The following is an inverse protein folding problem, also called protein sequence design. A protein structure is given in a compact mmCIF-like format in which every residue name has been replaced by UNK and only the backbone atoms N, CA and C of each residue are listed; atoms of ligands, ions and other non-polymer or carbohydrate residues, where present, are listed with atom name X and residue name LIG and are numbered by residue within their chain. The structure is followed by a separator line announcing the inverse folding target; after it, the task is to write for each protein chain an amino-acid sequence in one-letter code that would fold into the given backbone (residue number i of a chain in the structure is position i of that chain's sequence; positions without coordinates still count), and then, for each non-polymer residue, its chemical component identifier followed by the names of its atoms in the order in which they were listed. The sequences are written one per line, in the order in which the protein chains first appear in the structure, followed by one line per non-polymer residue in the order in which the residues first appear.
data_IF_742804654691
#
_entry.id   IF_742804654691
#
_cell.length_a   1.000
_cell.length_b   1.000
_cell.length_c   1.000
_cell.angle_alpha   90.00
_cell.angle_beta   90.00
_cell.angle_gamma   90.00
#
_symmetry.space_group_name_H-M   'P 1'
#
loop_
_entity.id
_entity.type
_entity.pdbx_description
1 polymer ?
#
# COMPACT_ATOMS: atom_id res chain seq x y z
N UNK A 1 -7.05 -41.51 -38.82
CA UNK A 1 -7.52 -40.29 -37.80
C UNK A 1 -7.84 -40.78 -36.28
N UNK A 2 -6.41 -40.38 -35.72
CA UNK A 2 -6.14 -39.28 -35.09
C UNK A 2 -6.83 -38.44 -34.54
N UNK A 3 -6.73 -38.61 -33.30
CA UNK A 3 -6.48 -37.37 -32.52
C UNK A 3 -7.98 -36.28 -32.39
N UNK A 4 -8.58 -36.30 -31.49
CA UNK A 4 -9.37 -35.74 -30.88
C UNK A 4 -10.10 -36.88 -29.67
N UNK A 5 -9.42 -37.18 -28.60
CA UNK A 5 -8.55 -36.51 -27.65
C UNK A 5 -8.88 -34.89 -26.99
N UNK A 6 -9.22 -35.37 -25.90
CA UNK A 6 -8.90 -34.44 -24.58
C UNK A 6 -9.57 -32.84 -24.77
N UNK A 7 -11.35 -32.28 -24.97
CA UNK A 7 -11.08 -31.13 -24.60
C UNK A 7 -12.60 -30.52 -23.77
N UNK A 8 -13.45 -31.30 -23.83
CA UNK A 8 -14.87 -31.30 -23.41
C UNK A 8 -15.16 -30.77 -21.72
N UNK A 9 -14.31 -31.91 -21.09
CA UNK A 9 -14.66 -32.29 -19.26
C UNK A 9 -13.82 -31.12 -18.70
N UNK A 10 -12.78 -30.72 -19.41
CA UNK A 10 -11.67 -29.69 -18.62
C UNK A 10 -11.62 -28.30 -17.73
N UNK A 11 -12.46 -27.84 -19.01
CA UNK A 11 -12.83 -26.46 -18.93
C UNK A 11 -13.95 -25.64 -17.63
N UNK A 12 -14.86 -26.62 -17.40
CA UNK A 12 -15.78 -25.81 -16.34
C UNK A 12 -15.88 -26.23 -15.08
N UNK A 13 -14.71 -27.15 -14.48
CA UNK A 13 -14.73 -27.92 -12.91
C UNK A 13 -12.95 -27.04 -12.65
N UNK A 14 -12.28 -26.86 -13.12
CA UNK A 14 -10.58 -26.10 -13.51
C UNK A 14 -11.45 -24.82 -12.63
N UNK A 15 -12.17 -24.01 -13.71
CA UNK A 15 -12.09 -22.27 -13.54
C UNK A 15 -13.10 -21.90 -12.11
N UNK A 16 -13.82 -22.93 -12.12
CA UNK A 16 -14.92 -23.31 -10.93
C UNK A 16 -14.24 -23.07 -9.39
N UNK A 17 -13.18 -24.14 -9.36
CA UNK A 17 -12.63 -24.79 -7.98
C UNK A 17 -10.90 -23.95 -8.18
N UNK A 18 -10.46 -23.44 -8.97
CA UNK A 18 -9.66 -22.12 -9.19
C UNK A 18 -9.97 -21.05 -8.43
N UNK A 19 -11.49 -20.16 -9.13
CA UNK A 19 -12.21 -19.33 -8.46
C UNK A 19 -12.47 -19.78 -7.10
N UNK A 20 -12.82 -20.79 -6.94
CA UNK A 20 -13.55 -20.77 -4.91
C UNK A 20 -12.78 -21.35 -4.45
N UNK A 21 -11.34 -21.39 -4.75
CA UNK A 21 -9.90 -21.47 -3.38
C UNK A 21 -9.31 -20.11 -3.42
N UNK A 22 -9.45 -19.44 -4.48
CA UNK A 22 -9.37 -18.20 -4.15
C UNK A 22 -10.05 -17.19 -3.08
N UNK A 23 -11.65 -17.31 -3.73
CA UNK A 23 -11.73 -16.73 -2.60
C UNK A 23 -11.95 -17.53 -1.00
N UNK A 24 -11.53 -18.63 -1.06
CA UNK A 24 -11.30 -19.12 0.44
C UNK A 24 -10.26 -18.64 0.59
N UNK A 25 -9.04 -18.69 0.13
CA UNK A 25 -7.93 -17.65 0.56
C UNK A 25 -8.25 -16.21 1.12
N UNK A 26 -8.81 -15.82 0.22
CA UNK A 26 -9.39 -14.50 0.66
C UNK A 26 -10.01 -14.10 2.12
N UNK A 27 -11.46 -15.13 1.73
CA UNK A 27 -11.99 -15.21 3.03
C UNK A 27 -11.01 -15.29 4.56
N UNK A 28 -10.21 -16.58 4.44
CA UNK A 28 -9.21 -17.21 5.57
C UNK A 28 -7.88 -15.58 5.69
N UNK A 29 -7.47 -15.15 4.77
CA UNK A 29 -6.85 -14.36 4.94
C UNK A 29 -7.85 -12.67 5.52
N UNK A 30 -8.83 -12.37 5.78
CA UNK A 30 -9.85 -11.70 5.97
C UNK A 30 -10.37 -12.18 7.49
N UNK A 31 -10.47 -12.85 7.68
CA UNK A 31 -10.69 -13.83 8.90
C UNK A 31 -9.76 -13.49 9.66
N UNK A 32 -8.35 -13.90 9.23
CA UNK A 32 -6.86 -13.74 10.42
C UNK A 32 -6.76 -12.47 10.08
N UNK A 33 -7.15 -11.57 9.70
CA UNK A 33 -6.79 -10.19 9.60
C UNK A 33 -8.11 -9.70 10.84
N UNK A 34 -9.13 -10.28 10.75
CA UNK A 34 -10.11 -9.74 11.82
C UNK A 34 -10.31 -10.28 13.13
N UNK A 35 -9.15 -11.12 13.48
CA UNK A 35 -8.73 -11.96 14.88
C UNK A 35 -7.66 -11.09 15.31
N UNK A 36 -6.89 -10.27 14.22
CA UNK A 36 -5.58 -9.81 14.68
C UNK A 36 -5.80 -8.34 15.20
N UNK A 37 -7.00 -8.13 14.45
CA UNK A 37 -7.61 -6.33 15.14
C UNK A 37 -8.20 -6.45 16.49
N UNK A 38 -7.41 -6.47 17.32
CA UNK A 38 -7.75 -5.64 18.54
C UNK A 38 -8.86 -4.94 19.02
N UNK A 39 -9.01 -4.27 19.95
CA UNK A 39 -9.57 -3.11 20.23
C UNK A 39 -8.68 -1.56 20.43
N UNK A 40 -7.19 -1.79 21.01
CA UNK A 40 -6.21 -1.07 20.87
C UNK A 40 -6.00 -0.85 19.45
N UNK A 41 -5.64 -1.53 18.66
CA UNK A 41 -5.54 -0.83 16.80
C UNK A 41 -6.96 -0.17 16.34
N UNK A 42 -8.11 -0.71 17.10
CA UNK A 42 -8.79 0.53 16.30
C UNK A 42 -9.41 1.43 16.79
N UNK A 43 -8.77 1.76 18.13
CA UNK A 43 -8.86 3.02 19.07
C UNK A 43 -7.55 3.99 18.29
N UNK A 44 -6.72 3.21 18.20
CA UNK A 44 -5.61 4.06 18.03
C UNK A 44 -5.51 4.61 16.10
N UNK A 45 -5.97 3.67 15.29
CA UNK A 45 -6.97 4.02 14.07
C UNK A 45 -7.71 5.24 14.02
N UNK A 46 -8.69 5.52 15.06
CA UNK A 46 -9.65 6.31 14.49
C UNK A 46 -8.90 7.34 15.63
N UNK A 47 -7.81 7.81 16.49
CA UNK A 47 -6.95 9.14 16.66
C UNK A 47 -5.90 8.90 15.80
N UNK A 48 -5.44 8.50 15.23
CA UNK A 48 -4.46 8.96 13.82
C UNK A 48 -5.32 9.40 12.69
N UNK A 49 -6.20 8.99 12.63
CA UNK A 49 -7.27 9.39 11.29
C UNK A 49 -7.58 10.56 11.88
N UNK A 50 -7.68 10.96 12.88
CA UNK A 50 -8.70 12.25 13.49
C UNK A 50 -7.54 13.31 13.33
N UNK A 51 -6.17 12.99 13.47
CA UNK A 51 -4.41 13.45 13.84
C UNK A 51 -5.16 13.96 12.70
N UNK A 52 -4.48 13.29 11.20
CA UNK A 52 -4.22 13.45 9.93
C UNK A 52 -5.61 14.55 9.30
N UNK A 53 -6.45 14.31 9.77
CA UNK A 53 -8.03 15.36 9.72
C UNK A 53 -7.61 16.39 10.04
N UNK A 54 -7.23 16.46 11.01
CA UNK A 54 -7.24 17.59 12.02
C UNK A 54 -6.31 18.70 11.26
N UNK A 55 -5.23 18.06 10.91
CA UNK A 55 -4.14 18.83 10.01
C UNK A 55 -4.32 19.37 8.52
N UNK A 56 -5.45 18.79 8.10
CA UNK A 56 -6.55 19.09 7.07
C UNK A 56 -7.46 19.66 7.47
N UNK A 57 -7.63 20.60 8.71
CA UNK A 57 -9.28 21.15 9.07
C UNK A 57 -9.07 22.90 7.70
N UNK A 58 -7.78 22.96 7.31
CA UNK A 58 -8.09 24.35 7.06
C UNK A 58 -8.54 23.82 4.67
N UNK A 59 -8.09 23.05 4.66
CA UNK A 59 -8.80 22.20 3.30
C UNK A 59 -10.33 21.83 3.21
N UNK A 60 -10.60 22.46 2.26
CA UNK A 60 -12.08 22.05 1.73
C UNK A 60 -12.78 20.70 2.84
N UNK A 61 -14.03 21.18 2.87
CA UNK A 61 -15.10 20.36 3.78
C UNK A 61 -14.77 18.93 3.30
N UNK A 62 -15.47 18.86 1.81
CA UNK A 62 -15.48 17.75 0.65
C UNK A 62 -14.40 16.88 1.27
N UNK A 63 -12.99 16.81 1.25
CA UNK A 63 -12.06 16.02 0.93
C UNK A 63 -11.54 15.56 2.97
N UNK A 64 -12.55 15.99 3.51
CA UNK A 64 -12.08 15.82 5.35
C UNK A 64 -12.37 14.24 5.16
N UNK A 65 -13.68 13.85 4.31
CA UNK A 65 -14.03 12.63 4.92
C UNK A 65 -13.07 11.57 3.58
N UNK A 66 -12.64 12.03 2.80
CA UNK A 66 -11.73 10.94 2.10
C UNK A 66 -10.61 11.10 2.59
N UNK A 67 -9.35 12.08 3.37
CA UNK A 67 -8.42 11.79 4.29
C UNK A 67 -8.32 11.04 5.50
N UNK A 68 -9.88 11.21 6.30
CA UNK A 68 -10.01 10.24 7.29
C UNK A 68 -9.68 8.55 7.28
N UNK A 69 -10.98 8.34 5.43
CA UNK A 69 -10.79 7.05 5.29
C UNK A 69 -8.98 6.44 4.85
N UNK A 70 -8.67 7.28 4.17
CA UNK A 70 -6.92 7.02 3.75
C UNK A 70 -6.20 7.02 5.16
N UNK A 71 -6.10 7.78 5.66
CA UNK A 71 -5.33 7.69 7.41
C UNK A 71 -6.23 6.22 7.98
N UNK A 72 -7.32 6.09 8.00
CA UNK A 72 -7.74 4.76 9.00
C UNK A 72 -6.74 3.50 8.32
N UNK A 73 -7.32 3.57 6.83
CA UNK A 73 -6.92 2.40 6.33
C UNK A 73 -5.44 2.10 6.49
N UNK A 74 -4.42 3.01 6.19
CA UNK A 74 -3.01 3.67 5.82
C UNK A 74 -2.57 3.59 7.60
N UNK A 75 -3.16 3.41 8.39
CA UNK A 75 -2.76 3.45 9.51
C UNK A 75 -2.87 1.39 10.38
N UNK A 76 -3.97 1.06 9.58
CA UNK A 76 -4.39 -0.37 10.00
C UNK A 76 -3.85 -1.23 8.97
N UNK A 77 -2.79 -0.97 7.98
CA UNK A 77 -2.03 -1.41 7.21
C UNK A 77 -0.26 -1.32 8.21
N UNK A 78 -0.93 -0.35 8.96
CA UNK A 78 0.97 0.03 9.40
C UNK A 78 0.72 -0.95 10.59
N UNK A 79 -0.32 -1.48 11.62
CA UNK A 79 -0.29 -1.98 12.80
C UNK A 79 0.00 -3.36 11.97
N UNK A 80 -0.71 -3.95 10.53
CA UNK A 80 -0.78 -5.02 10.47
C UNK A 80 0.54 -5.66 9.69
N UNK A 81 1.08 -4.87 9.45
CA UNK A 81 2.75 -4.69 8.94
C UNK A 81 3.82 -4.91 10.01
N UNK A 82 3.08 -4.33 11.31
CA UNK A 82 4.29 -4.34 12.35
C UNK A 82 4.29 -5.85 12.97
N UNK A 83 2.97 -5.97 13.16
CA UNK A 83 2.51 -7.52 13.89
C UNK A 83 2.88 -8.58 12.79
N UNK A 84 2.86 -8.87 12.12
CA UNK A 84 2.69 -9.77 10.78
C UNK A 84 3.99 -9.76 9.64
N UNK A 85 4.08 -8.35 9.20
CA UNK A 85 5.16 -8.46 8.60
C UNK A 85 4.69 -8.60 6.96
N UNK A 86 3.38 -8.96 6.79
CA UNK A 86 2.61 -9.20 5.95
C UNK A 86 1.13 -8.39 5.42
N UNK A 87 1.47 -7.62 4.45
CA UNK A 87 0.02 -6.89 3.93
C UNK A 87 -1.10 -7.54 3.15
N UNK A 88 -2.54 -7.43 3.92
CA UNK A 88 -2.97 -8.74 3.21
C UNK A 88 -3.80 -7.45 1.71
N UNK A 89 -3.87 -8.47 0.89
CA UNK A 89 -4.66 -7.67 -0.50
C UNK A 89 -5.70 -7.45 0.16
N UNK A 90 -6.69 -8.35 0.51
CA UNK A 90 -8.09 -7.64 1.00
C UNK A 90 -8.27 -6.08 1.72
N UNK A 91 -6.94 -5.64 2.14
CA UNK A 91 -6.79 -4.09 2.43
C UNK A 91 -6.14 -2.85 1.64
N UNK A 92 -5.49 -3.33 0.81
CA UNK A 92 -4.46 -2.84 -0.02
C UNK A 92 -4.92 -2.54 -1.20
N UNK A 93 -5.92 -3.59 -1.80
CA UNK A 93 -6.86 -3.79 -3.22
C UNK A 93 -8.02 -2.19 -2.94
N UNK A 94 -8.87 -2.82 -1.86
CA UNK A 94 -9.93 -1.78 -1.33
C UNK A 94 -9.53 -0.67 -1.38
N UNK A 95 -8.44 -0.29 -0.71
CA UNK A 95 -7.73 0.83 -0.60
C UNK A 95 -7.61 1.62 -1.94
N UNK A 96 -6.39 0.87 -2.89
CA UNK A 96 -6.64 1.79 -4.57
C UNK A 96 -7.60 1.69 -5.22
N UNK A 97 -8.74 0.77 -4.88
CA UNK A 97 -9.80 1.14 -6.07
C UNK A 97 -10.88 2.30 -4.79
N UNK A 98 -10.74 2.64 -4.15
CA UNK A 98 -11.51 4.02 -3.46
C UNK A 98 -10.76 4.76 -3.76
N UNK A 99 -9.44 4.62 -3.67
CA UNK A 99 -9.07 6.07 -4.37
C UNK A 99 -9.14 6.40 -5.68
N UNK A 100 -9.06 5.31 -6.80
CA UNK A 100 -9.20 5.44 -7.89
C UNK A 100 -11.14 5.84 -8.28
N UNK A 101 -11.47 5.66 -7.42
CA UNK A 101 -13.29 5.68 -7.82
C UNK A 101 -13.21 6.98 -7.05
N UNK A 102 -13.20 7.32 -6.18
CA UNK A 102 -12.93 8.63 -5.60
C UNK A 102 -12.39 9.89 -6.07
N UNK A 103 -11.14 9.57 -6.90
CA UNK A 103 -10.85 10.62 -8.30
C UNK A 103 -12.06 10.96 -9.26
N UNK A 104 -13.23 10.01 -9.42
CA UNK A 104 -14.14 10.11 -10.38
C UNK A 104 -15.28 11.51 -9.82
N UNK A 105 -14.68 11.53 -8.15
CA UNK A 105 -16.01 12.14 -7.31
C UNK A 105 -15.10 13.75 -7.27
N UNK A 106 -16.03 14.82 -6.61
CA UNK A 106 -15.49 15.90 -6.47
C UNK A 106 -14.79 15.75 -4.89
N UNK A 107 -15.20 14.88 -4.00
CA UNK A 107 -14.52 14.16 -3.03
C UNK A 107 -12.90 13.92 -2.87
N UNK A 108 -12.44 13.82 -3.95
CA UNK A 108 -10.62 13.97 -4.12
C UNK A 108 -9.64 15.03 -4.56
N UNK A 109 -9.05 15.04 -4.50
CA UNK A 109 -7.63 16.43 -4.77
C UNK A 109 -7.35 16.41 -5.94
N UNK A 110 -7.27 14.89 -6.72
CA UNK A 110 -6.90 14.28 -8.18
C UNK A 110 -7.58 14.24 -8.70
N UNK A 111 -7.83 14.38 -10.16
CA UNK A 111 -8.05 14.36 -11.38
C UNK A 111 -8.11 12.92 -11.27
N UNK A 112 -8.94 11.93 -12.13
CA UNK A 112 -8.94 10.67 -12.72
C UNK A 112 -7.98 10.59 -13.64
N UNK A 113 -7.24 11.28 -14.06
CA UNK A 113 -5.85 10.68 -14.83
C UNK A 113 -4.84 10.78 -14.02
N UNK A 114 -4.41 11.82 -13.19
CA UNK A 114 -3.59 11.98 -12.11
C UNK A 114 -3.33 10.66 -11.06
N UNK A 115 -4.79 10.42 -10.71
CA UNK A 115 -4.74 8.28 -10.05
C UNK A 115 -4.33 8.12 -10.54
N UNK A 116 -4.65 7.82 -11.83
CA UNK A 116 -4.52 6.88 -12.78
C UNK A 116 -2.78 6.32 -12.94
N UNK A 117 -2.50 7.62 -13.20
CA UNK A 117 -0.91 7.67 -13.21
C UNK A 117 -0.14 7.70 -11.96
N UNK A 118 -0.74 7.94 -10.99
CA UNK A 118 -0.50 7.61 -10.02
C UNK A 118 -0.44 6.13 -9.00
N UNK A 119 -1.43 5.56 -9.40
CA UNK A 119 -1.34 3.96 -9.35
C UNK A 119 -0.30 3.34 -10.38
N UNK A 120 0.01 3.63 -11.44
CA UNK A 120 0.77 2.75 -12.41
C UNK A 120 2.14 2.82 -11.99
N UNK A 121 2.30 4.23 -12.00
CA UNK A 121 3.84 4.68 -11.59
C UNK A 121 4.40 4.02 -10.67
N UNK A 122 3.63 4.10 -9.47
CA UNK A 122 3.40 3.64 -7.91
C UNK A 122 3.93 1.93 -8.33
N UNK A 123 2.82 1.05 -8.54
CA UNK A 123 3.10 0.06 -9.06
C UNK A 123 4.62 -0.06 -10.20
N UNK A 124 4.56 0.34 -10.99
CA UNK A 124 5.81 -0.03 -11.70
C UNK A 124 7.00 0.60 -11.22
N UNK A 125 6.90 1.29 -10.39
CA UNK A 125 8.37 1.71 -9.59
C UNK A 125 9.14 0.99 -9.06
N UNK A 126 8.54 0.12 -7.60
CA UNK A 126 8.64 -0.79 -7.02
C UNK A 126 8.77 -2.10 -7.59
N UNK A 127 7.62 -2.56 -8.61
CA UNK A 127 8.04 -3.57 -9.35
C UNK A 127 9.42 -3.54 -10.34
N UNK A 128 9.59 -2.53 -10.78
CA UNK A 128 11.18 -2.63 -11.41
C UNK A 128 12.64 -2.52 -10.52
N UNK A 129 11.85 -2.16 -9.33
CA UNK A 129 13.41 -1.86 -8.65
C UNK A 129 13.45 -3.55 -7.57
N UNK A 130 12.23 -4.20 -7.55
CA UNK A 130 12.60 -5.53 -7.15
C UNK A 130 12.67 -6.62 -8.35
N UNK A 131 12.55 -6.03 -9.49
CA UNK A 131 13.08 -6.97 -10.46
C UNK A 131 14.71 -6.74 -10.93
N UNK A 132 15.00 -5.70 -11.11
CA UNK A 132 16.42 -5.14 -10.42
C UNK A 132 17.07 -6.09 -9.28
N UNK A 133 16.26 -6.19 -8.47
CA UNK A 133 17.01 -6.36 -6.42
C UNK A 133 17.12 -8.14 -7.06
N UNK A 134 15.57 -8.79 -8.14
CA UNK A 134 16.02 -10.13 -8.54
C UNK A 134 17.33 -10.56 -9.37
N UNK A 135 16.94 -9.59 -10.41
CA UNK A 135 18.16 -9.79 -11.26
C UNK A 135 19.95 -9.42 -10.94
N UNK A 136 20.01 -8.96 -9.81
CA UNK A 136 21.56 -8.28 -9.10
C UNK A 136 21.62 -9.77 -8.39
N UNK A 137 20.94 -10.13 -7.10
CA UNK A 137 20.91 -10.81 -5.92
C UNK A 137 20.14 -12.12 -5.84
N UNK A 138 19.67 -12.52 -6.97
CA UNK A 138 19.42 -13.98 -7.07
C UNK A 138 18.52 -13.58 -6.19
N UNK A 139 18.10 -13.18 -5.11
CA UNK A 139 16.88 -13.47 -4.15
C UNK A 139 15.55 -12.20 -4.61
N UNK A 140 14.40 -12.98 -3.79
CA UNK A 140 13.37 -11.82 -3.91
C UNK A 140 13.65 -10.46 -2.86
N UNK A 141 13.58 -9.66 -3.28
CA UNK A 141 14.04 -8.77 -1.93
C UNK A 141 12.37 -8.06 -1.49
N UNK A 142 11.85 -8.17 -2.12
CA UNK A 142 9.94 -7.46 -1.16
C UNK A 142 8.96 -8.20 -1.77
N UNK A 143 8.06 -7.77 -0.67
CA UNK A 143 6.42 -8.50 -0.76
C UNK A 143 5.74 -7.79 -1.82
N UNK A 144 4.76 -8.21 -2.56
CA UNK A 144 3.93 -8.16 -3.62
C UNK A 144 2.77 -7.10 -3.31
N UNK A 145 2.59 -7.35 -1.85
CA UNK A 145 1.72 -6.17 -1.13
C UNK A 145 2.22 -4.95 -0.85
N UNK A 146 3.39 -4.30 -0.86
CA UNK A 146 4.42 -3.20 -0.96
C UNK A 146 4.02 -2.48 -2.04
N UNK A 147 4.03 -3.16 -3.18
CA UNK A 147 3.86 -2.43 -4.50
C UNK A 147 2.45 -2.20 -4.50
N UNK A 148 1.45 -2.40 -4.27
CA UNK A 148 0.08 -2.10 -3.93
C UNK A 148 -0.32 -1.29 -2.97
N UNK A 149 0.50 -1.25 -1.85
CA UNK A 149 0.09 -0.08 -0.91
C UNK A 149 0.64 1.08 -1.35
N UNK A 150 1.70 1.07 -2.23
CA UNK A 150 2.94 2.26 -2.72
C UNK A 150 1.69 2.64 -4.06
N UNK A 151 1.05 1.72 -4.79
CA UNK A 151 0.37 2.48 -5.70
C UNK A 151 -1.14 3.00 -5.20
N UNK A 152 -1.39 2.37 -4.07
CA UNK A 152 -2.48 2.88 -3.79
C UNK A 152 -2.17 4.14 -3.04
N UNK A 153 -1.27 4.94 -2.09
CA UNK A 153 -0.93 5.65 -1.93
C UNK A 153 -0.74 7.00 -3.50
N UNK A 154 -0.31 6.39 -4.39
CA UNK A 154 -0.15 7.36 -5.45
C UNK A 154 -1.42 7.57 -5.93
N UNK A 155 -2.74 6.82 -5.71
CA UNK A 155 -3.84 7.21 -6.46
C UNK A 155 -4.37 7.79 -5.59
N UNK A 156 -4.11 8.25 -4.22
CA UNK A 156 -4.49 9.14 -3.27
C UNK A 156 -3.89 10.13 -3.41
N UNK A 157 -2.51 10.29 -3.41
CA UNK A 157 -1.75 11.59 -3.17
C UNK A 157 -1.18 11.96 -4.74
N UNK A 158 -1.30 11.26 -5.75
CA UNK A 158 -0.77 11.50 -6.98
C UNK A 158 0.83 10.60 -6.85
N UNK A 159 1.42 11.34 -8.35
CA UNK A 159 2.61 10.51 -8.54
C UNK A 159 4.20 11.53 -7.47
N UNK A 160 3.48 12.71 -7.27
CA UNK A 160 4.54 13.37 -6.32
C UNK A 160 5.06 12.95 -4.91
N UNK A 161 3.98 12.58 -4.18
CA UNK A 161 4.01 11.68 -3.18
C UNK A 161 4.68 10.68 -2.99
N UNK A 162 4.74 9.86 -4.09
CA UNK A 162 5.47 8.96 -4.53
C UNK A 162 6.63 8.82 -3.85
N UNK A 163 7.47 10.25 -4.56
CA UNK A 163 9.37 10.28 -4.24
C UNK A 163 9.60 10.61 -2.80
N UNK A 164 8.31 11.52 -2.02
CA UNK A 164 8.68 11.28 -0.82
C UNK A 164 8.87 10.42 -0.02
N UNK A 165 7.00 9.56 0.26
CA UNK A 165 7.41 8.44 0.52
C UNK A 165 8.33 7.49 0.19
N UNK A 166 9.00 7.38 -0.84
CA UNK A 166 9.85 6.31 -1.24
C UNK A 166 11.43 6.75 0.00
N UNK A 167 11.43 8.44 -0.20
CA UNK A 167 12.74 8.55 0.18
C UNK A 167 12.36 7.94 2.19
N UNK A 168 11.31 8.73 2.29
CA UNK A 168 11.05 8.23 3.86
C UNK A 168 11.09 7.10 4.16
N UNK A 169 10.61 5.41 3.23
CA UNK A 169 10.84 4.55 3.08
C UNK A 169 11.99 3.73 3.61
N UNK A 170 12.96 4.76 2.49
CA UNK A 170 14.40 4.32 2.68
C UNK A 170 15.30 4.60 4.25
N UNK A 171 14.99 6.05 4.71
CA UNK A 171 15.24 6.45 5.39
C UNK A 171 15.10 5.08 6.98
N UNK A 172 13.51 5.23 7.20
CA UNK A 172 13.05 4.23 7.84
C UNK A 172 13.72 2.59 7.67
N UNK A 173 13.80 2.40 6.59
CA UNK A 173 15.04 1.64 5.79
C UNK A 173 16.36 1.09 6.43
N UNK A 174 16.74 2.44 6.49
CA UNK A 174 18.40 2.48 7.23
C UNK A 174 18.71 2.15 8.33
N UNK A 175 17.60 2.76 9.30
CA UNK A 175 17.71 3.12 10.41
C UNK A 175 17.16 2.01 10.82
N UNK A 176 16.17 1.23 10.82
CA UNK A 176 16.09 -0.08 11.09
C UNK A 176 16.93 -1.27 10.55
N UNK A 177 17.68 -0.73 9.88
CA UNK A 177 18.79 -1.85 9.45
C UNK A 177 20.12 -1.98 10.39
N UNK A 178 20.48 -0.61 10.96
CA UNK A 178 21.60 -0.42 11.30
C UNK A 178 21.12 -1.19 13.48
N UNK A 179 19.80 -0.65 13.64
CA UNK A 179 19.37 -0.80 14.56
C UNK A 179 19.29 -2.65 14.92
N UNK A 180 19.43 -3.58 13.83
CA UNK A 180 19.40 -4.60 13.97
C UNK A 180 20.65 -5.44 13.80
N UNK A 181 22.11 -4.27 13.21
CA UNK A 181 23.16 -4.94 12.60
C UNK A 181 24.09 -4.59 14.32
N UNK A 182 23.56 -3.11 14.97
CA UNK A 182 23.74 -3.54 16.52
C UNK A 182 23.35 -3.89 17.16
N UNK A 183 22.13 -4.47 17.74
CA UNK A 183 21.54 -5.28 18.22
C UNK A 183 21.32 -7.23 18.27
N UNK A 184 22.37 -7.68 17.06
CA UNK A 184 22.77 -9.61 17.32
C UNK A 184 21.67 -9.74 17.44
N UNK A 185 20.56 -9.72 17.48
CA UNK A 185 18.86 -10.14 17.01
C UNK A 185 18.69 -10.35 15.55
N UNK A 186 19.20 -11.37 14.67
CA UNK A 186 19.33 -11.37 13.40
C UNK A 186 17.98 -12.10 13.29
N UNK A 187 17.01 -11.71 13.39
CA UNK A 187 15.55 -12.30 12.93
C UNK A 187 15.47 -12.43 11.33
N UNK A 188 16.53 -13.52 11.04
CA UNK A 188 15.74 -13.26 8.99
C UNK A 188 15.74 -12.37 8.25
N UNK A 189 15.92 -10.97 8.90
CA UNK A 189 16.17 -9.75 7.70
C UNK A 189 15.14 -9.51 6.71
N UNK A 190 13.87 -9.66 7.41
CA UNK A 190 12.66 -9.07 7.41
C UNK A 190 12.22 -7.93 7.80
N UNK A 191 11.85 -6.82 6.69
CA UNK A 191 12.27 -5.35 7.17
C UNK A 191 10.28 -4.83 6.90
N UNK A 192 9.94 -4.46 8.13
CA UNK A 192 8.47 -3.42 7.80
C UNK A 192 8.25 -2.57 6.56
N UNK A 193 8.58 -2.78 5.15
CA UNK A 193 8.57 -1.56 4.65
C UNK A 193 7.56 -0.86 4.47
N UNK A 194 6.06 -1.45 4.69
CA UNK A 194 4.25 -1.26 5.06
C UNK A 194 4.70 0.02 5.74
N UNK A 195 5.49 0.16 7.17
CA UNK A 195 5.57 1.34 7.71
C UNK A 195 6.28 1.77 7.30
N UNK A 196 7.30 2.06 6.60
CA UNK A 196 7.98 2.85 5.98
C UNK A 196 7.20 3.68 5.11
N UNK A 197 6.55 3.07 3.92
CA UNK A 197 5.72 3.35 3.15
C UNK A 197 4.04 4.35 3.83
N UNK A 198 3.98 3.92 4.55
CA UNK A 198 2.80 4.44 5.57
C UNK A 198 3.30 6.24 6.20
N UNK A 199 4.38 6.58 7.02
CA UNK A 199 5.06 7.03 7.66
C UNK A 199 5.28 7.85 6.82
N UNK A 200 5.92 7.56 5.08
CA UNK A 200 6.20 8.57 3.93
C UNK A 200 4.77 9.63 3.34
N UNK A 201 3.36 8.39 3.76
CA UNK A 201 2.61 8.97 3.00
C UNK A 201 1.85 10.33 3.49
N UNK A 202 2.15 10.30 5.02
CA UNK A 202 1.70 11.05 6.11
C UNK A 202 2.59 11.60 6.59
N UNK A 203 3.54 12.06 6.15
CA UNK A 203 4.81 13.04 6.00
C UNK A 203 4.93 14.24 4.51
N UNK A 204 4.17 13.68 3.69
CA UNK A 204 3.38 14.16 2.35
C UNK A 204 2.20 14.90 2.58
N UNK A 205 1.57 13.96 3.46
CA UNK A 205 0.50 15.18 3.42
C UNK A 205 0.42 16.34 4.66
N UNK A 206 1.52 16.10 5.32
CA UNK A 206 2.20 17.39 6.24
C UNK A 206 2.82 18.35 5.97
N UNK A 207 3.84 17.78 5.08
CA UNK A 207 4.87 18.61 4.38
C UNK A 207 4.34 18.73 2.71
N UNK A 208 3.44 18.30 1.93
CA UNK A 208 3.17 18.19 0.32
C UNK A 208 3.31 19.68 -0.33
N UNK A 209 3.34 20.74 0.59
CA UNK A 209 3.56 22.00 0.00
C UNK A 209 5.39 22.55 -0.28
N UNK A 210 5.81 22.07 0.64
CA UNK A 210 7.49 21.91 0.59
C UNK A 210 8.17 21.10 -0.21
N UNK A 211 7.71 19.78 -0.35
CA UNK A 211 7.49 19.19 -1.37
C UNK A 211 7.75 19.59 -2.77
N UNK A 212 6.14 20.28 -2.91
CA UNK A 212 5.51 20.19 -4.31
C UNK A 212 6.63 21.66 -4.54
N UNK A 213 6.85 22.62 -4.13
CA UNK A 213 7.87 23.61 -4.01
C UNK A 213 9.43 23.15 -4.05
N UNK A 214 9.51 22.22 -3.35
CA UNK A 214 10.88 21.84 -3.41
C UNK A 214 11.40 21.17 -4.99
N UNK A 215 9.97 20.69 -5.41
CA UNK A 215 9.95 20.12 -7.15
C UNK A 215 9.81 21.03 -8.06
N UNK A 216 8.86 21.90 -8.09
CA UNK A 216 8.72 23.25 -9.17
C UNK A 216 10.18 24.19 -9.46
N UNK A 217 11.11 24.17 -8.05
CA UNK A 217 12.56 24.46 -7.96
C UNK A 217 13.65 23.90 -8.74
N UNK A 218 12.89 22.69 -9.39
CA UNK A 218 14.37 21.70 -10.24
C UNK A 218 13.49 21.12 -11.47
N UNK A 219 12.60 22.19 -11.70
CA UNK A 219 12.05 22.06 -13.23
C UNK A 219 11.70 23.36 -14.14
#
# INVERSE_FOLDING_TARGET
MIMSIIAGGFVAGGLTSIVANQWRTVINESLDAGKLISIRTVVSCVVFAAYVTALQINVDPTNFYSFALFGLMLWLLCLLDYDTMTLPDNITQPLLWVGLLLSCTKYSMLSPVDAIWGATIGYMSLWSLNMFCVFVFKKQGMGHGDFKLFAAIGAWLGVQSLIATMAVAVIVGFITALYFFTSKKHKNGAFPFGIGLASGAVVYVLCGDIVDMFLSLLS
#
